data_IF_764662675981
#
_entry.id   IF_764662675981
#
_cell.length_a   1.000
_cell.length_b   1.000
_cell.length_c   1.000
_cell.angle_alpha   90.00
_cell.angle_beta   90.00
_cell.angle_gamma   90.00
#
_symmetry.space_group_name_H-M   'P 1'
#
loop_
_entity.id
_entity.type
_entity.pdbx_description
1 polymer ?
#
# COMPACT_ATOMS: atom_id res chain seq x y z
N UNK A 1 -30.85 21.74 17.58
CA UNK A 1 -31.18 20.49 18.05
C UNK A 1 -31.08 19.21 16.80
N UNK A 2 -31.89 19.15 16.06
CA UNK A 2 -31.61 18.09 14.82
C UNK A 2 -30.40 17.63 14.18
N UNK A 3 -30.10 18.66 13.68
CA UNK A 3 -29.00 19.24 13.23
C UNK A 3 -27.42 18.24 14.03
N UNK A 4 -27.34 18.29 15.40
CA UNK A 4 -26.33 18.18 16.41
C UNK A 4 -26.50 16.30 16.47
N UNK A 5 -27.70 15.71 15.96
CA UNK A 5 -28.07 14.27 16.60
C UNK A 5 -27.64 13.91 15.26
N UNK A 6 -27.95 14.13 14.10
CA UNK A 6 -27.43 14.08 12.94
C UNK A 6 -26.12 13.69 12.33
N UNK A 7 -25.44 14.75 12.65
CA UNK A 7 -24.14 14.84 13.11
C UNK A 7 -23.17 13.94 13.36
N UNK A 8 -23.97 13.38 14.91
CA UNK A 8 -23.28 12.24 16.05
C UNK A 8 -23.72 10.69 14.83
N UNK A 9 -24.65 10.97 14.38
CA UNK A 9 -24.93 9.36 13.46
C UNK A 9 -24.30 9.50 12.95
N UNK A 10 -24.13 10.35 11.98
CA UNK A 10 -23.63 10.16 10.51
C UNK A 10 -22.07 10.11 10.78
N UNK A 11 -21.17 10.68 11.58
CA UNK A 11 -20.48 9.98 12.59
C UNK A 11 -19.84 8.38 13.19
N UNK A 12 -20.73 8.24 13.73
CA UNK A 12 -20.76 7.33 14.32
C UNK A 12 -20.84 6.21 13.65
N UNK A 13 -21.67 6.17 12.34
CA UNK A 13 -21.83 4.86 11.33
C UNK A 13 -20.46 5.16 10.56
N UNK A 14 -19.86 5.96 10.00
CA UNK A 14 -18.88 6.14 9.40
C UNK A 14 -17.60 5.55 9.57
N UNK A 15 -17.63 5.62 11.41
CA UNK A 15 -16.28 4.87 12.08
C UNK A 15 -16.75 3.36 12.77
N UNK A 16 -17.80 2.99 12.32
CA UNK A 16 -17.80 1.43 12.45
C UNK A 16 -18.35 1.13 11.23
N UNK A 17 -18.12 1.58 10.01
CA UNK A 17 -17.85 0.94 8.80
C UNK A 17 -16.80 0.70 8.73
N UNK A 18 -15.77 1.56 9.30
CA UNK A 18 -13.66 0.91 8.91
C UNK A 18 -13.56 2.36 7.77
N UNK A 19 -14.34 3.69 8.06
CA UNK A 19 -13.98 4.84 7.07
C UNK A 19 -12.52 5.36 8.02
N UNK A 20 -11.87 5.70 7.65
CA UNK A 20 -10.76 6.53 8.04
C UNK A 20 -11.54 7.79 8.82
N UNK A 21 -10.74 8.58 10.03
CA UNK A 21 -10.92 9.48 10.64
C UNK A 21 -11.62 10.86 10.02
N UNK A 22 -10.79 10.86 8.26
CA UNK A 22 -11.10 11.98 7.71
C UNK A 22 -12.54 11.71 6.85
N UNK A 23 -12.93 10.42 6.74
CA UNK A 23 -14.39 10.33 6.09
C UNK A 23 -15.53 10.49 7.23
N UNK A 24 -15.37 9.79 8.28
CA UNK A 24 -16.10 9.83 9.90
C UNK A 24 -16.30 11.53 9.77
N UNK A 25 -15.28 12.82 10.15
CA UNK A 25 -14.96 13.71 10.16
C UNK A 25 -15.87 15.00 8.80
N UNK A 26 -15.82 14.35 7.77
CA UNK A 26 -17.09 14.69 6.53
C UNK A 26 -18.30 14.28 6.52
N UNK A 27 -18.15 12.83 6.95
CA UNK A 27 -20.00 12.34 7.26
C UNK A 27 -20.62 13.01 8.22
N UNK A 28 -19.73 13.53 9.61
CA UNK A 28 -20.32 14.18 10.78
C UNK A 28 -20.69 15.55 9.99
N UNK A 29 -19.59 16.15 9.28
CA UNK A 29 -19.93 17.67 9.09
C UNK A 29 -21.54 17.60 8.16
N UNK A 30 -21.63 16.73 7.24
CA UNK A 30 -22.44 16.73 6.15
C UNK A 30 -23.99 16.65 7.14
N UNK A 31 -23.71 15.45 8.02
CA UNK A 31 -24.74 15.03 8.88
C UNK A 31 -25.59 16.08 9.88
N UNK A 32 -24.66 16.77 10.20
CA UNK A 32 -24.67 18.12 10.95
C UNK A 32 -25.86 19.53 10.15
N UNK A 33 -25.28 19.41 8.75
CA UNK A 33 -26.10 20.31 7.70
C UNK A 33 -27.13 19.88 7.43
N UNK A 34 -27.26 18.48 7.28
CA UNK A 34 -28.76 18.07 7.15
C UNK A 34 -29.37 18.42 8.25
N UNK A 35 -28.98 18.06 9.34
CA UNK A 35 -29.93 18.52 10.37
C UNK A 35 -30.65 20.41 10.43
N UNK A 36 -29.62 20.64 10.03
CA UNK A 36 -30.14 22.16 10.45
C UNK A 36 -30.76 22.42 8.63
N UNK A 37 -31.03 21.59 7.76
CA UNK A 37 -32.35 21.66 6.67
C UNK A 37 -33.70 21.36 6.72
N UNK A 38 -33.35 20.37 7.24
CA UNK A 38 -34.71 19.67 8.20
C UNK A 38 -35.54 20.86 9.23
N UNK A 39 -35.15 21.54 10.11
CA UNK A 39 -35.55 22.45 11.12
C UNK A 39 -36.10 23.46 10.19
N UNK A 40 -34.90 23.81 8.51
CA UNK A 40 -35.59 25.41 7.92
C UNK A 40 -36.53 24.75 6.66
N UNK A 41 -36.59 23.40 6.22
CA UNK A 41 -37.81 23.34 5.64
C UNK A 41 -39.12 23.24 5.84
N UNK A 42 -38.75 22.47 7.19
CA UNK A 42 -40.14 22.97 8.12
C UNK A 42 -40.59 24.46 8.36
N UNK A 43 -39.87 25.44 8.32
CA UNK A 43 -40.04 27.06 8.38
C UNK A 43 -40.10 28.24 7.21
N UNK A 44 -39.19 27.48 5.79
CA UNK A 44 -39.16 28.26 4.70
C UNK A 44 -38.59 27.85 3.48
N UNK A 45 -39.72 28.07 2.73
CA UNK A 45 -39.72 27.30 1.21
C UNK A 45 -39.01 28.42 0.76
N UNK A 46 -37.78 27.54 -0.14
CA UNK A 46 -36.81 28.41 -0.88
C UNK A 46 -35.42 27.29 -1.34
N UNK A 47 -35.10 27.46 -2.45
CA UNK A 47 -33.75 26.84 -3.19
C UNK A 47 -32.74 27.46 -2.26
N UNK A 48 -32.45 26.15 -1.27
CA UNK A 48 -30.96 26.78 -0.92
C UNK A 48 -30.04 25.81 -1.07
N UNK A 49 -28.64 26.40 -1.81
CA UNK A 49 -27.50 25.86 -2.01
C UNK A 49 -26.48 26.17 -1.16
N UNK A 50 -25.43 25.10 -0.82
CA UNK A 50 -24.49 24.66 0.38
C UNK A 50 -23.58 24.43 -0.24
N UNK A 51 -22.46 25.24 -0.10
CA UNK A 51 -20.90 25.22 -0.69
C UNK A 51 -20.26 24.41 0.53
N UNK A 52 -19.86 23.72 0.41
CA UNK A 52 -19.04 22.77 1.55
C UNK A 52 -17.29 22.95 1.11
N UNK A 53 -17.04 23.68 1.23
CA UNK A 53 -15.03 23.53 1.11
C UNK A 53 -14.29 22.49 1.93
N UNK A 54 -13.47 21.47 1.41
CA UNK A 54 -12.61 20.63 2.43
C UNK A 54 -11.33 21.25 2.80
N UNK A 55 -10.71 20.99 4.05
CA UNK A 55 -9.80 21.65 4.28
C UNK A 55 -8.70 21.76 3.19
N UNK A 56 -7.65 23.01 2.90
CA UNK A 56 -7.04 23.35 2.03
C UNK A 56 -5.44 23.18 2.71
N UNK A 57 -4.80 22.62 2.18
CA UNK A 57 -3.33 22.39 2.83
C UNK A 57 -2.83 24.00 2.85
N UNK A 58 -2.15 24.50 4.07
CA UNK A 58 -1.77 25.82 3.99
C UNK A 58 -0.44 25.87 4.44
N UNK A 59 0.40 24.89 4.90
CA UNK A 59 2.13 24.38 4.90
C UNK A 59 2.65 23.62 4.42
N UNK A 60 3.61 23.74 3.34
CA UNK A 60 3.96 22.29 2.95
C UNK A 60 4.83 21.75 4.06
N UNK A 61 5.09 20.66 4.61
CA UNK A 61 6.11 20.15 5.75
C UNK A 61 6.71 19.38 4.06
N UNK A 62 7.63 19.54 4.00
CA UNK A 62 8.67 18.88 3.07
C UNK A 62 9.71 17.98 3.89
N UNK A 63 9.50 16.37 3.95
CA UNK A 63 10.58 15.52 4.48
C UNK A 63 11.66 16.13 3.74
N UNK A 64 12.76 16.19 4.34
CA UNK A 64 14.66 16.78 4.07
C UNK A 64 14.94 16.49 3.02
N UNK A 65 15.18 17.60 2.23
CA UNK A 65 16.50 17.36 1.10
C UNK A 65 17.21 17.91 1.59
N UNK A 66 18.01 17.47 2.30
CA UNK A 66 19.49 18.26 2.62
C UNK A 66 20.67 17.87 1.63
N UNK A 67 20.98 19.29 1.21
CA UNK A 67 22.24 19.31 0.38
C UNK A 67 23.40 19.03 0.91
N UNK A 68 24.38 18.33 0.60
CA UNK A 68 25.68 17.81 1.05
C UNK A 68 25.43 16.62 2.19
N UNK A 69 24.00 16.18 2.52
CA UNK A 69 24.08 14.98 3.05
C UNK A 69 24.96 13.53 2.40
N UNK A 70 25.15 13.01 3.56
CA UNK A 70 26.71 11.76 2.92
C UNK A 70 25.56 11.14 2.39
N UNK A 71 25.91 10.22 0.98
CA UNK A 71 25.60 8.59 0.18
C UNK A 71 26.08 7.91 1.45
N UNK A 72 24.98 7.02 2.00
CA UNK A 72 25.83 5.55 2.71
C UNK A 72 26.03 4.95 2.04
N UNK A 73 27.18 4.13 2.49
CA UNK A 73 27.56 2.70 1.57
C UNK A 73 27.22 1.93 2.12
N UNK A 74 26.37 0.52 1.68
CA UNK A 74 25.67 -0.49 2.63
C UNK A 74 26.75 -1.39 1.83
N UNK A 75 26.63 -2.77 3.06
CA UNK A 75 27.28 -4.02 2.89
C UNK A 75 26.61 -5.24 3.59
N UNK A 76 25.79 -6.29 3.30
CA UNK A 76 25.38 -6.86 3.47
C UNK A 76 23.74 -6.36 3.20
N UNK A 77 22.93 -6.72 4.31
CA UNK A 77 21.12 -6.02 4.23
C UNK A 77 21.43 -4.92 5.81
N UNK A 78 20.46 -4.12 4.86
CA UNK A 78 20.16 -2.62 6.11
C UNK A 78 19.11 -1.67 5.68
N UNK A 79 18.37 -1.44 6.95
CA UNK A 79 17.50 -0.45 6.28
C UNK A 79 17.84 0.61 6.53
N UNK A 80 17.48 1.62 5.65
CA UNK A 80 17.93 3.18 5.39
C UNK A 80 17.18 3.96 5.33
N UNK A 81 17.47 5.31 5.55
CA UNK A 81 16.42 5.92 5.19
C UNK A 81 16.80 7.17 4.06
N UNK A 82 15.71 7.53 3.07
CA UNK A 82 16.40 7.90 1.43
C UNK A 82 16.31 9.60 1.64
N UNK A 83 16.86 9.99 0.89
CA UNK A 83 17.15 11.73 0.61
C UNK A 83 16.42 11.95 -0.75
N UNK A 84 15.58 13.12 -0.50
CA UNK A 84 15.06 13.95 -1.73
C UNK A 84 16.07 14.28 -2.47
N UNK A 85 16.14 13.81 -4.04
CA UNK A 85 17.55 14.21 -4.88
C UNK A 85 16.47 15.12 -6.05
N UNK A 86 15.43 14.47 -6.11
CA UNK A 86 14.07 15.56 -7.35
C UNK A 86 12.74 15.52 -6.82
N UNK A 87 12.07 16.50 -6.92
CA UNK A 87 10.60 16.51 -6.77
C UNK A 87 9.91 17.51 -7.38
N UNK A 88 8.68 17.34 -8.16
CA UNK A 88 7.67 17.80 -8.51
C UNK A 88 7.09 19.07 -7.41
N UNK A 89 6.63 20.07 -7.79
CA UNK A 89 5.30 20.74 -7.06
C UNK A 89 4.37 19.70 -6.17
N UNK A 90 3.89 19.67 -5.18
CA UNK A 90 2.85 19.34 -4.98
C UNK A 90 1.55 19.86 -6.14
N UNK A 91 0.82 18.40 -6.53
CA UNK A 91 -0.36 18.85 -7.46
C UNK A 91 -1.76 18.77 -6.63
N UNK A 92 -2.56 19.74 -6.53
CA UNK A 92 -3.60 19.73 -6.04
C UNK A 92 -4.97 19.39 -7.11
N UNK A 93 -5.66 18.06 -6.77
CA UNK A 93 -6.83 17.32 -7.80
C UNK A 93 -7.98 18.35 -6.80
N UNK A 94 -8.81 18.82 -7.84
CA UNK A 94 -10.07 19.09 -7.09
C UNK A 94 -11.55 18.44 -7.44
N UNK A 95 -12.06 17.86 -6.75
CA UNK A 95 -13.25 16.70 -7.10
C UNK A 95 -14.19 17.56 -6.17
N UNK A 96 -15.22 17.91 -7.19
CA UNK A 96 -16.71 18.93 -6.86
C UNK A 96 -17.74 17.48 -6.91
N UNK A 97 -18.35 16.86 -5.75
CA UNK A 97 -19.53 16.52 -6.12
C UNK A 97 -20.57 16.96 -5.68
N UNK A 98 -21.82 17.51 -6.56
CA UNK A 98 -22.92 17.95 -6.27
C UNK A 98 -24.52 16.67 -6.25
N UNK A 99 -24.64 16.83 -5.11
CA UNK A 99 -25.91 16.30 -4.48
C UNK A 99 -26.80 16.76 -3.97
N UNK A 100 -28.30 16.43 -5.05
CA UNK A 100 -29.20 17.48 -5.43
C UNK A 100 -30.36 16.08 -4.07
N UNK A 101 -30.80 17.09 -3.38
CA UNK A 101 -32.21 15.81 -2.51
C UNK A 101 -33.55 16.45 -2.89
N UNK A 102 -34.21 16.23 -3.88
CA UNK A 102 -35.47 16.37 -3.98
C UNK A 102 -36.73 15.50 -3.35
N UNK A 103 -37.53 16.62 -2.98
CA UNK A 103 -38.54 16.06 -1.94
C UNK A 103 -39.24 15.26 -2.91
N UNK A 104 -39.76 13.97 -2.24
CA UNK A 104 -40.67 13.15 -2.58
C UNK A 104 -42.06 13.34 -3.01
N UNK A 105 -42.79 13.29 -4.02
CA UNK A 105 -43.88 13.30 -4.81
C UNK A 105 -45.06 13.16 -3.84
N UNK A 106 -45.27 14.07 -2.98
CA UNK A 106 -46.37 14.67 -2.18
C UNK A 106 -46.53 14.85 -1.69
N UNK A 107 -47.77 16.88 -2.25
CA UNK A 107 -48.06 17.67 -2.68
C UNK A 107 -47.69 18.91 -0.95
N UNK A 108 -47.37 19.67 -1.71
CA UNK A 108 -46.90 20.88 -0.85
C UNK A 108 -45.39 21.60 -1.20
N UNK A 109 -45.05 22.38 -1.65
CA UNK A 109 -43.97 23.33 -1.33
C UNK A 109 -42.57 23.19 -1.14
N UNK A 110 -42.41 22.07 -1.60
CA UNK A 110 -41.02 21.27 -1.11
C UNK A 110 -39.84 21.83 -1.72
N UNK A 111 -39.03 22.80 -1.27
CA UNK A 111 -37.90 23.18 -1.86
C UNK A 111 -36.56 22.47 -2.29
N UNK A 112 -35.64 21.94 -3.61
CA UNK A 112 -34.97 21.37 -3.69
C UNK A 112 -33.18 21.99 -2.90
N UNK A 113 -32.75 20.94 -2.36
CA UNK A 113 -31.41 21.25 -1.43
C UNK A 113 -30.49 20.68 -2.15
N UNK A 114 -29.54 21.33 -3.05
CA UNK A 114 -28.54 21.44 -3.69
C UNK A 114 -27.56 21.51 -2.64
N UNK A 115 -26.29 20.47 -2.79
CA UNK A 115 -24.94 20.54 -1.56
C UNK A 115 -24.17 20.34 -2.42
N UNK A 116 -23.33 21.15 -2.76
CA UNK A 116 -22.03 20.66 -3.16
C UNK A 116 -21.02 21.04 -2.68
N UNK A 117 -20.24 19.67 -2.63
CA UNK A 117 -19.01 19.12 -1.81
C UNK A 117 -18.01 19.17 -2.28
N UNK A 118 -17.14 20.29 -2.01
CA UNK A 118 -15.22 20.17 -2.63
C UNK A 118 -14.63 19.62 -1.71
N UNK A 119 -13.63 18.50 -2.51
CA UNK A 119 -12.70 17.75 -1.90
C UNK A 119 -11.76 18.18 -2.37
N UNK A 120 -10.46 18.42 -1.92
CA UNK A 120 -9.20 18.31 -1.79
C UNK A 120 -8.30 17.23 -1.99
N UNK A 121 -7.48 16.63 -2.96
CA UNK A 121 -6.04 15.92 -2.58
C UNK A 121 -4.83 16.09 -3.57
N UNK A 122 -4.22 15.61 -2.84
CA UNK A 122 -2.66 15.75 -3.36
C UNK A 122 -1.91 14.39 -3.44
N UNK A 123 -1.08 15.24 -4.64
CA UNK A 123 0.09 14.19 -4.90
C UNK A 123 1.12 14.62 -5.30
N UNK A 124 2.30 13.85 -4.77
CA UNK A 124 3.65 14.47 -5.49
C UNK A 124 4.60 13.46 -6.27
N UNK A 125 5.31 13.95 -7.20
CA UNK A 125 6.34 13.06 -7.81
C UNK A 125 7.51 13.45 -7.47
N UNK A 126 8.20 12.50 -6.92
CA UNK A 126 9.99 12.37 -6.60
C UNK A 126 10.59 11.37 -6.84
N UNK A 127 11.95 11.88 -6.74
CA UNK A 127 13.23 11.19 -6.91
C UNK A 127 13.76 10.73 -5.40
N UNK A 128 14.09 9.54 -4.59
CA UNK A 128 14.45 9.43 -3.63
C UNK A 128 16.13 8.66 -4.12
N UNK A 129 17.03 9.39 -3.46
CA UNK A 129 18.43 8.64 -3.22
C UNK A 129 18.40 7.82 -1.74
N UNK A 130 18.78 7.00 -2.35
CA UNK A 130 18.68 5.01 -1.47
C UNK A 130 20.61 5.35 -0.54
N UNK A 131 21.23 4.74 -1.73
CA UNK A 131 22.50 4.05 -1.22
C UNK A 131 23.44 4.54 -2.27
N UNK A 132 25.21 4.36 -2.25
CA UNK A 132 26.00 4.03 -3.15
C UNK A 132 25.66 2.59 -3.90
N UNK A 133 25.54 2.81 -5.38
CA UNK A 133 25.27 1.37 -6.46
C UNK A 133 27.21 1.04 -6.42
N UNK A 134 26.63 -0.28 -7.19
CA UNK A 134 25.40 -1.02 -7.44
C UNK A 134 25.12 -1.78 -6.04
N UNK A 135 23.60 -1.44 -6.08
CA UNK A 135 23.23 -2.24 -4.73
C UNK A 135 22.52 -3.88 -5.82
N UNK A 136 22.38 -4.84 -5.24
CA UNK A 136 21.45 -6.18 -5.29
C UNK A 136 20.22 -6.27 -5.63
N UNK A 137 19.09 -5.37 -4.66
CA UNK A 137 18.10 -5.35 -4.50
C UNK A 137 17.76 -4.43 -3.57
N UNK A 138 15.99 -3.89 -3.47
CA UNK A 138 14.94 -3.02 -2.32
C UNK A 138 14.37 -4.09 -2.23
N UNK A 139 14.35 -5.09 -1.05
CA UNK A 139 13.57 -6.17 -0.78
C UNK A 139 12.12 -5.30 -0.08
N UNK A 140 12.50 -4.24 0.85
CA UNK A 140 11.39 -3.59 1.47
C UNK A 140 11.33 -1.81 1.35
N UNK A 141 9.88 -1.18 1.62
CA UNK A 141 10.19 0.21 1.33
C UNK A 141 8.86 0.41 2.64
N UNK A 142 9.03 1.36 3.45
CA UNK A 142 7.83 2.11 4.36
C UNK A 142 8.21 3.23 3.96
N UNK A 143 6.46 3.91 4.54
CA UNK A 143 6.47 5.36 4.42
C UNK A 143 5.79 5.42 5.69
N UNK A 144 6.36 6.18 6.64
CA UNK A 144 6.17 6.74 8.23
C UNK A 144 6.11 5.25 8.80
N UNK A 145 6.69 4.52 9.04
CA UNK A 145 6.87 2.96 9.64
C UNK A 145 5.70 1.96 9.09
N UNK A 146 4.95 2.83 7.77
CA UNK A 146 4.01 1.72 7.47
C UNK A 146 4.92 1.18 6.15
N UNK A 147 4.77 -0.34 5.95
CA UNK A 147 5.20 -0.91 4.85
C UNK A 147 4.22 -0.78 3.40
N UNK A 148 4.97 -0.30 2.74
CA UNK A 148 4.49 0.86 1.23
C UNK A 148 5.08 -0.20 -0.49
N UNK A 149 3.51 -0.60 -0.22
CA UNK A 149 3.72 -1.76 -1.92
C UNK A 149 3.40 -0.53 -2.86
N UNK A 150 5.16 -0.43 -3.14
CA UNK A 150 5.08 -0.29 -4.56
C UNK A 150 4.60 -0.70 -6.15
N UNK A 151 3.97 -1.88 -5.97
CA UNK A 151 3.50 -2.39 -6.92
C UNK A 151 1.84 -1.60 -7.21
N UNK A 152 0.90 -0.83 -6.23
CA UNK A 152 -0.50 -0.33 -6.14
C UNK A 152 0.26 1.06 -7.22
N UNK A 153 1.52 1.64 -6.96
CA UNK A 153 1.86 2.92 -7.92
C UNK A 153 2.37 2.64 -9.33
N UNK A 154 3.03 3.97 -9.72
CA UNK A 154 3.82 4.17 -10.64
C UNK A 154 5.36 4.31 -10.17
N UNK A 155 5.97 4.05 -10.31
CA UNK A 155 7.45 3.52 -10.03
C UNK A 155 8.71 3.50 -10.78
N UNK A 156 9.57 3.39 -10.48
CA UNK A 156 11.18 3.27 -11.13
C UNK A 156 12.47 3.19 -10.93
N UNK A 157 12.84 2.14 -10.71
CA UNK A 157 13.81 2.05 -9.35
C UNK A 157 15.29 1.70 -10.35
N UNK A 158 16.50 2.17 -9.95
CA UNK A 158 17.29 2.07 -10.03
C UNK A 158 18.93 2.03 -9.30
N UNK A 159 19.32 0.84 -9.46
CA UNK A 159 20.20 0.27 -8.57
C UNK A 159 21.41 0.82 -9.02
N UNK A 160 21.71 1.74 -9.36
CA UNK A 160 23.44 2.36 -9.43
C UNK A 160 24.34 1.82 -10.08
N UNK A 161 24.00 1.42 -11.16
CA UNK A 161 24.70 0.72 -12.38
C UNK A 161 26.09 1.82 -12.55
N UNK A 162 26.96 2.05 -13.46
CA UNK A 162 27.78 2.91 -14.21
C UNK A 162 27.36 3.08 -15.38
N UNK A 163 26.75 1.90 -16.09
CA UNK A 163 25.61 1.96 -17.36
C UNK A 163 24.25 2.82 -16.89
N UNK A 164 24.04 2.81 -16.04
CA UNK A 164 22.35 3.67 -15.98
C UNK A 164 22.45 5.13 -16.53
N UNK A 165 20.93 5.03 -17.77
CA UNK A 165 20.63 6.03 -18.08
C UNK A 165 19.70 6.93 -16.99
N UNK A 166 19.51 8.61 -17.51
CA UNK A 166 18.39 9.21 -17.02
C UNK A 166 17.01 8.99 -16.87
N UNK A 167 16.12 8.93 -15.76
CA UNK A 167 15.06 8.57 -15.48
C UNK A 167 14.46 9.94 -16.94
N UNK A 168 13.07 8.33 -17.56
CA UNK A 168 12.36 9.20 -18.40
C UNK A 168 11.89 10.00 -18.08
N UNK A 169 10.63 10.12 -16.87
CA UNK A 169 9.64 10.27 -16.47
C UNK A 169 10.60 12.09 -15.87
N UNK A 170 11.58 11.83 -15.04
CA UNK A 170 12.56 13.14 -14.93
C UNK A 170 12.70 13.67 -15.91
N UNK A 171 13.32 13.49 -17.42
CA UNK A 171 13.80 13.70 -18.03
C UNK A 171 12.74 14.65 -19.27
N UNK A 172 11.39 14.12 -18.91
CA UNK A 172 10.43 14.81 -19.57
C UNK A 172 10.35 16.45 -18.76
N UNK A 173 10.50 16.98 -17.89
CA UNK A 173 10.73 18.42 -17.37
C UNK A 173 11.67 18.84 -17.47
N UNK A 174 12.82 18.80 -18.34
CA UNK A 174 14.31 18.96 -18.26
C UNK A 174 14.34 19.09 -20.19
N UNK A 175 15.65 19.84 -20.31
CA UNK A 175 16.04 20.36 -21.42
C UNK A 175 16.67 18.97 -21.94
N UNK A 176 16.80 18.87 -23.00
CA UNK A 176 17.62 17.31 -23.62
C UNK A 176 18.82 17.64 -23.40
N UNK A 177 19.07 16.46 -22.35
CA UNK A 177 20.31 16.34 -22.11
C UNK A 177 21.30 16.80 -20.97
N UNK A 178 20.23 17.19 -20.09
CA UNK A 178 20.21 18.17 -18.56
C UNK A 178 20.11 17.17 -17.31
N UNK A 179 19.23 15.80 -17.91
CA UNK A 179 18.80 15.04 -17.03
C UNK A 179 20.09 13.59 -16.57
N UNK A 180 20.66 14.18 -15.34
CA UNK A 180 21.29 13.15 -14.80
C UNK A 180 20.90 11.93 -14.30
N UNK A 181 21.78 11.07 -14.78
CA UNK A 181 21.84 9.34 -14.66
C UNK A 181 22.01 9.19 -13.13
N UNK A 182 22.52 9.74 -12.54
CA UNK A 182 23.02 9.36 -10.96
C UNK A 182 23.59 8.20 -10.56
N UNK A 183 24.57 7.74 -11.86
CA UNK A 183 25.72 6.82 -11.96
C UNK A 183 26.12 6.90 -10.79
N UNK A 184 26.19 5.20 -10.47
CA UNK A 184 27.26 5.03 -9.05
C UNK A 184 26.18 5.52 -7.53
N UNK A 185 24.87 5.62 -8.16
CA UNK A 185 23.68 5.51 -7.07
C UNK A 185 22.25 5.00 -7.57
N UNK A 186 22.06 4.26 -6.16
CA UNK A 186 20.66 3.50 -6.18
C UNK A 186 20.07 4.42 -5.85
N UNK A 187 18.63 4.77 -6.58
CA UNK A 187 17.21 5.89 -6.20
C UNK A 187 16.21 5.10 -6.76
N UNK A 188 15.40 5.57 -6.11
CA UNK A 188 14.05 5.44 -7.07
C UNK A 188 13.05 6.79 -7.36
N UNK A 189 12.17 6.78 -8.64
CA UNK A 189 11.37 7.08 -8.66
C UNK A 189 10.16 7.18 -8.95
N UNK A 190 8.93 7.98 -7.53
CA UNK A 190 8.06 7.91 -7.64
C UNK A 190 6.82 8.98 -8.02
N UNK A 191 5.63 8.14 -8.83
CA UNK A 191 4.90 9.20 -9.51
C UNK A 191 3.66 9.44 -8.96
N UNK A 192 3.22 10.58 -9.20
CA UNK A 192 2.00 10.98 -8.65
C UNK A 192 1.42 10.34 -7.22
N UNK A 193 2.58 9.78 -6.11
CA UNK A 193 2.54 9.86 -5.09
C UNK A 193 1.55 10.17 -4.10
N UNK A 194 -0.08 9.77 -3.54
CA UNK A 194 -0.92 10.34 -2.59
C UNK A 194 -0.41 10.83 -1.55
N UNK A 195 -1.21 11.62 -1.05
CA UNK A 195 -0.59 12.14 0.53
C UNK A 195 -1.43 12.09 1.22
N UNK A 196 -2.86 11.65 0.67
CA UNK A 196 -4.15 11.81 1.53
C UNK A 196 -3.87 10.76 3.20
N UNK A 197 -3.07 9.66 3.07
CA UNK A 197 -2.83 8.72 4.15
C UNK A 197 -1.62 8.84 4.84
N UNK A 198 -1.24 10.57 4.90
CA UNK A 198 -0.22 11.04 5.33
C UNK A 198 -0.14 12.30 6.03
N UNK A 199 -1.55 12.80 6.26
CA UNK A 199 -1.61 14.13 6.44
C UNK A 199 -1.46 15.43 5.41
N UNK A 200 -1.22 14.99 4.29
CA UNK A 200 -1.08 15.48 3.15
C UNK A 200 0.33 16.04 3.25
N UNK A 201 1.44 15.02 3.35
CA UNK A 201 2.65 15.75 3.53
C UNK A 201 3.43 14.33 3.51
N UNK A 202 5.21 14.68 2.62
CA UNK A 202 5.65 13.87 1.96
C UNK A 202 6.13 13.02 3.42
N UNK A 203 5.91 11.67 3.10
CA UNK A 203 6.28 10.63 4.99
C UNK A 203 7.32 10.60 4.30
N UNK A 204 8.01 9.73 5.65
CA UNK A 204 9.47 9.59 5.58
C UNK A 204 9.43 8.09 5.28
N UNK A 205 10.30 8.26 3.86
CA UNK A 205 10.30 6.56 3.74
C UNK A 205 11.94 6.00 3.78
N UNK A 206 11.75 5.02 3.99
CA UNK A 206 13.08 3.90 4.52
C UNK A 206 13.13 2.68 3.85
N UNK A 207 14.57 2.18 3.47
CA UNK A 207 14.09 1.44 2.48
C UNK A 207 15.11 -0.12 2.95
N UNK A 208 15.13 -1.10 2.85
CA UNK A 208 15.69 -2.32 3.05
C UNK A 208 16.14 -2.80 1.64
N UNK A 209 17.69 -2.77 2.10
CA UNK A 209 18.15 -2.80 0.87
C UNK A 209 19.44 -3.94 1.08
N UNK A 210 19.45 -4.92 -0.59
CA UNK A 210 20.58 -5.93 -0.20
C UNK A 210 21.40 -5.18 -1.05
N UNK A 211 23.17 -5.56 -0.63
CA UNK A 211 24.13 -5.06 -1.51
C UNK A 211 25.21 -7.09 -1.11
N UNK A 212 24.97 -7.40 -2.23
CA UNK A 212 25.83 -8.57 -2.34
C UNK A 212 27.47 -8.26 -3.17
N UNK A 213 28.65 -8.82 -2.12
CA UNK A 213 29.49 -8.70 -2.28
C UNK A 213 29.72 -9.84 -3.54
N UNK A 214 30.36 -9.86 -5.04
CA UNK A 214 30.78 -10.80 -5.50
C UNK A 214 32.47 -10.44 -5.39
N UNK A 215 32.96 -11.56 -4.57
CA UNK A 215 34.21 -11.27 -4.24
C UNK A 215 34.78 -13.38 -4.82
N UNK A 216 35.49 -13.77 -5.93
CA UNK A 216 35.98 -15.11 -6.31
C UNK A 216 36.75 -15.31 -5.07
N UNK A 217 35.85 -17.14 -4.38
CA UNK A 217 36.41 -17.46 -3.68
C UNK A 217 35.87 -17.19 -2.10
N UNK A 218 34.70 -16.40 -2.24
CA UNK A 218 34.15 -16.53 -0.37
C UNK A 218 33.38 -17.70 -0.37
N UNK A 219 32.85 -17.70 1.09
CA UNK A 219 32.40 -19.02 1.41
C UNK A 219 31.29 -19.09 0.86
N UNK A 220 30.32 -18.35 0.25
CA UNK A 220 29.39 -18.58 -0.67
C UNK A 220 29.83 -19.38 -1.71
N UNK A 221 30.49 -19.07 -2.42
CA UNK A 221 31.29 -20.22 -3.63
C UNK A 221 31.36 -21.74 -3.28
N UNK A 222 31.37 -21.59 -1.93
CA UNK A 222 31.58 -22.94 -0.91
C UNK A 222 30.49 -23.73 -0.96
N UNK A 223 29.67 -22.89 -0.45
CA UNK A 223 28.50 -23.59 0.07
C UNK A 223 27.59 -24.76 -1.17
N UNK A 224 27.68 -25.96 -1.18
CA UNK A 224 26.56 -26.94 -1.74
C UNK A 224 24.90 -27.01 -1.50
N UNK A 225 24.71 -27.15 -0.22
CA UNK A 225 23.58 -27.23 0.68
C UNK A 225 23.17 -26.37 1.16
N UNK A 226 22.16 -26.63 1.60
CA UNK A 226 21.35 -25.57 2.57
C UNK A 226 19.76 -26.23 2.71
N UNK A 227 19.81 -25.65 4.02
CA UNK A 227 18.08 -25.62 3.92
C UNK A 227 17.17 -24.67 4.59
N UNK A 228 16.10 -24.86 3.49
CA UNK A 228 15.16 -23.80 3.39
C UNK A 228 13.82 -23.25 3.99
N UNK A 229 13.49 -22.93 5.24
CA UNK A 229 13.13 -22.67 6.12
C UNK A 229 11.86 -21.82 5.85
N UNK A 230 10.72 -22.17 6.34
CA UNK A 230 9.58 -20.89 5.43
C UNK A 230 9.40 -19.71 7.01
N UNK A 231 9.31 -19.00 6.17
CA UNK A 231 8.86 -17.53 7.24
C UNK A 231 7.29 -17.89 7.81
N UNK A 232 7.00 -17.06 7.89
CA UNK A 232 4.91 -17.08 8.32
C UNK A 232 4.25 -17.02 7.30
N UNK A 233 3.27 -17.47 6.59
CA UNK A 233 2.62 -17.55 6.27
C UNK A 233 1.80 -18.69 5.00
N UNK A 234 0.92 -19.15 5.01
CA UNK A 234 0.17 -20.33 4.46
C UNK A 234 0.91 -20.56 2.99
N UNK A 235 1.16 -19.57 2.31
CA UNK A 235 1.45 -19.44 1.05
C UNK A 235 3.11 -19.93 0.39
N UNK A 236 3.69 -19.41 1.45
CA UNK A 236 5.30 -18.86 1.77
C UNK A 236 6.21 -19.55 0.03
N UNK A 237 5.72 -20.98 0.05
CA UNK A 237 6.24 -21.78 -1.15
C UNK A 237 5.74 -21.43 -2.66
N UNK A 238 4.96 -21.13 -2.42
CA UNK A 238 3.64 -20.88 -3.68
C UNK A 238 4.52 -19.95 -4.82
N UNK A 239 4.64 -20.16 -6.07
CA UNK A 239 5.17 -19.81 -6.65
C UNK A 239 4.09 -18.57 -7.33
N UNK A 240 2.78 -18.77 -7.84
CA UNK A 240 2.26 -17.85 -7.75
C UNK A 240 1.53 -16.67 -6.84
N UNK A 241 1.49 -15.50 -7.01
CA UNK A 241 0.57 -14.33 -6.44
C UNK A 241 -0.55 -15.00 -5.93
N UNK A 242 -1.06 -15.28 -4.43
CA UNK A 242 -2.11 -15.70 -4.21
C UNK A 242 -2.55 -14.38 -3.43
N UNK A 243 -4.24 -13.80 -3.49
CA UNK A 243 -4.28 -13.22 -2.90
C UNK A 243 -5.98 -13.25 -1.77
N UNK A 244 -6.10 -12.43 -1.20
CA UNK A 244 -6.95 -12.95 -0.10
C UNK A 244 -8.11 -12.08 -0.58
N UNK A 245 -9.12 -12.28 -0.32
CA UNK A 245 -10.34 -11.30 -0.64
C UNK A 245 -11.15 -11.62 0.55
N UNK A 246 -11.93 -10.64 1.09
CA UNK A 246 -13.21 -10.37 2.45
C UNK A 246 -14.08 -10.43 1.65
N UNK A 247 -15.34 -10.98 1.82
CA UNK A 247 -16.44 -10.92 1.52
C UNK A 247 -17.51 -11.96 2.54
N UNK A 248 -18.90 -11.80 2.07
CA UNK A 248 -20.21 -12.08 2.42
C UNK A 248 -20.59 -13.42 1.67
N UNK A 249 -21.47 -14.25 2.01
CA UNK A 249 -22.00 -15.15 0.87
C UNK A 249 -23.91 -14.57 1.12
N UNK A 250 -23.81 -14.13 -0.32
CA UNK A 250 -25.30 -13.42 -0.23
C UNK A 250 -26.42 -15.04 -0.06
N UNK A 251 -27.93 -14.16 0.16
CA UNK A 251 -28.76 -15.33 0.35
C UNK A 251 -29.05 -16.37 -0.50
N UNK A 252 -28.18 -16.58 -2.18
CA UNK A 252 -28.29 -17.45 -2.66
C UNK A 252 -26.82 -18.41 -2.78
N UNK A 253 -26.05 -17.95 -1.63
CA UNK A 253 -24.88 -18.62 -1.20
C UNK A 253 -23.63 -18.23 -2.20
N UNK A 254 -23.55 -17.24 -2.71
CA UNK A 254 -22.51 -16.61 -3.79
C UNK A 254 -21.20 -15.60 -3.15
N UNK A 255 -20.31 -15.81 -3.18
CA UNK A 255 -19.83 -15.06 -2.59
C UNK A 255 -19.90 -13.55 -3.04
N UNK A 256 -20.19 -12.95 -2.21
CA UNK A 256 -20.06 -11.01 -2.26
C UNK A 256 -18.74 -10.45 -2.27
N UNK A 257 -17.81 -10.02 -3.21
CA UNK A 257 -16.61 -9.10 -2.25
C UNK A 257 -17.19 -7.87 -1.68
N UNK A 258 -16.81 -7.83 -0.43
CA UNK A 258 -17.32 -6.67 0.40
C UNK A 258 -15.82 -6.12 0.95
N UNK A 259 -14.59 -6.27 0.62
CA UNK A 259 -13.43 -5.80 1.15
C UNK A 259 -11.78 -6.04 0.45
N UNK A 260 -11.06 -5.21 1.33
CA UNK A 260 -9.71 -5.57 0.59
C UNK A 260 -9.31 -6.72 0.07
N UNK A 261 -8.49 -5.98 -1.46
CA UNK A 261 -7.66 -7.46 -1.55
C UNK A 261 -6.21 -7.15 -1.05
N UNK A 262 -5.97 -8.50 -0.87
CA UNK A 262 -4.67 -8.06 0.53
C UNK A 262 -3.82 -9.61 -0.47
N UNK A 263 -2.21 -8.94 -1.04
CA UNK A 263 -1.70 -9.91 -1.46
C UNK A 263 -1.20 -10.61 -0.29
N UNK A 264 -0.71 -12.15 0.01
CA UNK A 264 -0.56 -13.52 0.65
C UNK A 264 1.10 -13.23 0.52
N UNK A 265 1.85 -13.52 -0.39
CA UNK A 265 3.12 -13.58 -0.73
C UNK A 265 3.51 -13.19 -1.87
N UNK A 266 3.27 -11.55 -2.07
CA UNK A 266 4.18 -10.52 -2.49
C UNK A 266 4.25 -9.36 -1.89
N UNK A 267 5.75 -9.95 -0.85
CA UNK A 267 6.03 -8.59 -0.17
C UNK A 267 7.75 -8.31 -0.64
N UNK A 268 7.55 -7.95 -2.51
CA UNK A 268 8.86 -7.46 -2.52
C UNK A 268 8.78 -6.73 -3.98
N UNK A 269 9.26 -5.84 -4.49
CA UNK A 269 9.29 -4.96 -5.37
C UNK A 269 9.20 -5.79 -7.14
N UNK A 270 9.90 -7.22 -7.05
CA UNK A 270 9.36 -7.43 -8.09
C UNK A 270 8.18 -7.91 -9.20
N UNK A 271 7.39 -7.80 -8.56
CA UNK A 271 5.61 -8.41 -8.87
C UNK A 271 6.06 -10.23 -9.24
N UNK A 272 6.74 -10.60 -8.80
CA UNK A 272 6.98 -12.04 -8.01
C UNK A 272 6.38 -12.73 -7.18
N UNK A 273 6.00 -13.80 -7.14
CA UNK A 273 5.85 -14.69 -5.62
C UNK A 273 7.02 -14.31 -4.49
N UNK A 274 7.04 -14.26 -3.87
CA UNK A 274 8.13 -14.15 -2.50
C UNK A 274 9.14 -15.39 -2.88
N UNK A 275 8.47 -16.52 -2.99
CA UNK A 275 9.61 -17.82 -3.03
C UNK A 275 10.15 -17.67 -4.34
N UNK A 276 9.52 -16.98 -5.35
CA UNK A 276 10.49 -17.05 -6.45
C UNK A 276 11.69 -15.88 -6.55
N UNK A 277 11.32 -14.63 -5.49
CA UNK A 277 12.48 -14.02 -5.71
C UNK A 277 13.63 -14.50 -4.35
N UNK A 278 12.59 -15.41 -3.63
CA UNK A 278 13.95 -15.61 -2.42
C UNK A 278 14.65 -16.88 -3.72
N UNK A 279 14.49 -17.57 -4.27
CA UNK A 279 15.54 -18.61 -5.04
C UNK A 279 16.14 -17.59 -6.16
N UNK A 280 15.76 -16.83 -6.67
CA UNK A 280 16.43 -16.03 -7.45
C UNK A 280 18.05 -15.15 -6.47
N UNK A 281 17.47 -15.01 -5.63
CA UNK A 281 17.78 -14.09 -4.41
C UNK A 281 19.44 -15.39 -3.78
N UNK A 282 18.74 -16.78 -3.64
CA UNK A 282 19.79 -17.90 -3.31
C UNK A 282 20.70 -18.16 -4.41
N UNK A 283 19.91 -18.37 -5.30
CA UNK A 283 20.96 -18.36 -6.85
C UNK A 283 21.89 -17.24 -7.59
N UNK A 284 21.59 -16.39 -6.93
CA UNK A 284 22.55 -14.84 -7.14
C UNK A 284 23.55 -14.90 -5.35
N UNK A 285 23.54 -15.28 -4.65
CA UNK A 285 24.14 -15.18 -3.85
C UNK A 285 25.00 -16.48 -3.70
N UNK A 286 24.77 -17.49 -3.42
CA UNK A 286 25.41 -19.16 -3.65
C UNK A 286 25.28 -19.63 -4.53
N UNK A 287 26.07 -19.60 -5.67
CA UNK A 287 26.26 -19.26 -6.87
C UNK A 287 26.39 -21.31 -7.01
N UNK A 288 27.08 -21.76 -6.02
CA UNK A 288 27.35 -23.38 -6.31
C UNK A 288 26.70 -24.05 -5.38
N UNK A 289 25.70 -23.69 -5.13
CA UNK A 289 24.42 -24.70 -4.37
C UNK A 289 23.94 -25.57 -5.16
N UNK A 290 23.94 -26.74 -4.84
CA UNK A 290 23.44 -28.04 -5.56
C UNK A 290 22.30 -28.65 -4.86
N UNK A 291 22.24 -28.80 -3.92
CA UNK A 291 20.88 -29.43 -3.07
C UNK A 291 20.46 -28.50 -2.15
N UNK A 292 18.95 -28.40 -1.74
CA UNK A 292 18.07 -27.27 -0.70
C UNK A 292 16.77 -28.49 -0.54
N UNK A 293 17.30 -28.45 1.02
CA UNK A 293 16.21 -29.14 1.85
C UNK A 293 14.98 -28.43 2.45
N UNK A 294 14.15 -28.90 1.60
CA UNK A 294 12.73 -27.76 2.10
C UNK A 294 12.00 -28.20 2.84
N UNK A 295 11.92 -27.38 4.84
CA UNK A 295 11.11 -27.51 5.36
C UNK A 295 9.66 -27.54 5.57
N UNK A 296 8.97 -28.40 6.05
CA UNK A 296 7.93 -28.61 5.67
C UNK A 296 6.96 -28.56 6.94
N UNK A 297 6.17 -28.18 7.64
CA UNK A 297 5.59 -28.28 8.73
C UNK A 297 4.20 -29.21 8.81
N UNK A 298 3.69 -30.21 9.35
CA UNK A 298 2.98 -31.02 9.92
C UNK A 298 2.12 -30.91 11.07
N UNK A 299 0.46 -30.56 10.92
CA UNK A 299 0.07 -30.54 12.61
C UNK A 299 -0.28 -31.31 12.95
N UNK A 300 -0.42 -32.09 14.53
CA UNK A 300 -0.66 -32.44 14.89
C UNK A 300 -1.72 -32.05 16.13
N UNK A 301 -3.15 -32.68 16.08
CA UNK A 301 -4.42 -32.87 16.75
C UNK A 301 -4.20 -33.13 17.98
N UNK A 302 -3.20 -33.85 18.81
CA UNK A 302 -3.14 -34.10 20.04
C UNK A 302 -1.82 -34.71 20.40
N UNK A 303 -1.24 -34.28 22.02
CA UNK A 303 0.20 -34.42 22.41
C UNK A 303 -0.16 -36.00 22.94
N UNK A 304 -0.93 -36.88 22.82
CA UNK A 304 -1.06 -38.09 22.82
C UNK A 304 -0.92 -39.22 21.83
N UNK A 305 0.16 -39.70 22.16
CA UNK A 305 0.49 -40.75 20.53
C UNK A 305 -0.14 -41.57 20.51
N UNK A 306 -0.75 -41.74 21.29
CA UNK A 306 -2.19 -42.99 21.07
C UNK A 306 -2.89 -42.63 20.16
N UNK A 307 -3.87 -41.29 20.13
CA UNK A 307 -4.71 -41.08 19.48
C UNK A 307 -4.52 -39.85 18.31
N UNK A 308 -3.11 -39.17 19.11
CA UNK A 308 -2.45 -38.00 17.72
C UNK A 308 -2.67 -38.03 16.35
N UNK A 309 -3.16 -37.34 15.69
CA UNK A 309 -3.48 -37.86 14.14
C UNK A 309 -2.53 -36.03 13.60
N UNK A 310 -1.21 -36.73 12.60
CA UNK A 310 -0.72 -36.14 11.98
C UNK A 310 -1.13 -35.69 10.70
N UNK A 311 -1.21 -34.62 10.10
CA UNK A 311 -1.47 -34.20 8.94
C UNK A 311 -1.42 -32.70 8.45
N UNK A 312 -1.10 -32.63 7.12
CA UNK A 312 -0.83 -30.95 6.63
C UNK A 312 -1.95 -29.98 7.01
N UNK A 313 -1.60 -28.87 7.06
CA UNK A 313 -2.79 -28.12 7.83
C UNK A 313 -2.25 -26.58 7.82
N UNK A 314 -2.96 -25.39 8.11
CA UNK A 314 -2.58 -24.71 7.92
C UNK A 314 -2.99 -23.58 9.50
N UNK A 315 -2.32 -22.92 9.90
CA UNK A 315 -2.25 -22.19 11.00
C UNK A 315 -3.50 -21.43 11.61
N UNK A 316 -3.70 -20.99 10.67
CA UNK A 316 -5.09 -20.07 10.82
C UNK A 316 -6.12 -20.04 9.47
N UNK A 317 -7.01 -20.41 9.44
CA UNK A 317 -8.31 -20.04 8.60
C UNK A 317 -8.73 -18.77 8.83
N UNK A 318 -8.85 -18.02 7.78
CA UNK A 318 -10.15 -17.04 7.75
C UNK A 318 -11.20 -17.00 7.44
N UNK A 319 -12.39 -17.50 8.58
CA UNK A 319 -13.36 -17.45 7.26
C UNK A 319 -14.27 -16.28 7.15
N UNK A 320 -14.76 -16.53 6.29
CA UNK A 320 -15.21 -15.35 5.35
C UNK A 320 -14.40 -14.60 4.57
N UNK A 321 -13.08 -15.16 4.23
CA UNK A 321 -12.99 -14.67 3.54
C UNK A 321 -12.15 -16.07 2.43
N UNK A 322 -11.94 -15.86 0.96
CA UNK A 322 -11.35 -16.31 -0.23
C UNK A 322 -10.18 -15.67 -0.76
N UNK A 323 -9.19 -17.19 -0.70
CA UNK A 323 -7.78 -16.85 -1.37
C UNK A 323 -7.90 -17.35 -3.14
N UNK A 324 -7.41 -16.36 -3.76
CA UNK A 324 -7.54 -17.07 -5.61
C UNK A 324 -5.93 -16.41 -5.91
N UNK A 325 -5.19 -17.23 -6.97
CA UNK A 325 -5.49 -18.40 -7.86
C UNK A 325 -6.53 -19.62 -7.15
N UNK A 326 -5.32 -19.99 -6.28
CA UNK A 326 -5.50 -21.35 -5.23
C UNK A 326 -6.19 -21.46 -4.25
N UNK A 327 -7.06 -22.15 -4.27
CA UNK A 327 -7.51 -21.92 -2.41
C UNK A 327 -6.51 -23.51 -1.96
N UNK A 328 -6.80 -23.46 -0.63
CA UNK A 328 -6.11 -24.69 0.55
C UNK A 328 -6.99 -25.63 0.11
N UNK A 329 -6.41 -26.93 -0.76
CA UNK A 329 -6.93 -28.29 -0.87
C UNK A 329 -5.82 -29.03 -0.26
N UNK A 330 -6.41 -30.03 0.66
CA UNK A 330 -5.60 -31.31 1.20
C UNK A 330 -6.08 -32.39 0.56
N UNK A 331 -5.68 -33.35 -0.48
CA UNK A 331 -6.32 -34.78 -0.57
C UNK A 331 -6.47 -35.34 0.51
N UNK A 332 -8.08 -35.79 0.49
CA UNK A 332 -7.94 -36.55 1.69
C UNK A 332 -8.57 -35.92 3.18
N UNK A 333 -8.00 -34.57 2.81
CA UNK A 333 -8.80 -33.82 4.03
C UNK A 333 -9.56 -32.63 3.65
N UNK A 334 -10.37 -32.54 4.07
CA UNK A 334 -11.82 -31.41 3.83
C UNK A 334 -12.14 -30.86 5.17
#
# INVERSE_FOLDING_TARGET
>A
MASIVLAAAASSAATSLGAGTFFAAVAGGAGGFLGGFVDRAIFGGGKTRINQEGSRLTDLMVQFSTYGKAIPIIYGNSRIAGNVIWSRPIKESVTTTTQSSGGGKGGGGGGSVETTTTTYSYSVSMAIAICEGPITEVVRVWADSKPLDLTQGSYSLYLGNETQLPDTFISSFHPTGQTPAYRGMAYVVIKDFPLADYGNRIPNFTFEVRRTLKKPFDLEDKIKEISLIPGAGEYVYDTVVQEKTFGQQDVAGNFVQGGKITKLNLNNLSNKADSLVALDNLKATLPNVEYVSVILNWFADSVDPAVCVIKPGVEFDSQGARVAPDDWVVAGFT
#
